data_IF_379010315710
#
_entry.id   IF_379010315710
#
_cell.length_a   1.000
_cell.length_b   1.000
_cell.length_c   1.000
_cell.angle_alpha   90.00
_cell.angle_beta   90.00
_cell.angle_gamma   90.00
#
_symmetry.space_group_name_H-M   'P 1'
#
loop_
_entity.id
_entity.type
_entity.pdbx_description
1 polymer ?
#
# COMPACT_ATOMS: atom_id res chain seq x y z
N UNK A 1 -5.95 13.56 11.19
CA UNK A 1 -5.44 14.11 10.92
C UNK A 1 -4.65 14.41 11.39
N UNK A 2 -4.83 13.92 11.13
CA UNK A 2 -3.96 14.68 11.13
C UNK A 2 -3.30 15.14 11.15
N UNK A 3 -3.70 14.53 10.96
CA UNK A 3 -3.64 15.18 10.88
C UNK A 3 -3.06 15.56 10.65
N UNK A 4 -3.56 15.68 10.49
CA UNK A 4 -3.20 16.77 10.02
C UNK A 4 -2.95 17.17 10.34
N UNK A 5 -3.19 16.42 9.96
CA UNK A 5 -2.82 17.06 9.49
C UNK A 5 -2.48 17.00 9.90
N UNK A 6 -2.13 17.40 9.99
CA UNK A 6 -1.72 17.96 9.69
C UNK A 6 -1.51 18.56 9.98
N UNK A 7 -1.07 18.16 9.43
CA UNK A 7 -1.02 18.95 9.31
C UNK A 7 -0.96 19.77 9.46
N UNK A 8 -0.92 19.61 9.24
CA UNK A 8 -0.78 20.59 8.79
C UNK A 8 -0.23 21.18 9.07
N UNK A 9 -0.36 21.50 9.44
CA UNK A 9 0.67 22.22 8.97
C UNK A 9 1.59 22.44 8.77
N UNK A 10 1.34 23.70 9.17
CA UNK A 10 3.09 23.63 8.53
C UNK A 10 3.74 24.31 9.09
N UNK A 11 4.80 23.12 10.08
CA UNK A 11 6.18 23.49 10.51
C UNK A 11 6.97 24.19 9.81
N UNK A 12 7.69 24.74 9.62
CA UNK A 12 9.08 25.24 8.88
C UNK A 12 9.74 24.30 8.65
N UNK A 13 9.68 23.48 9.74
CA UNK A 13 10.75 22.55 9.48
C UNK A 13 10.59 21.00 8.94
N UNK A 14 8.77 20.91 8.62
CA UNK A 14 8.85 19.99 7.72
C UNK A 14 8.80 19.92 6.32
N UNK A 15 9.62 19.55 6.09
CA UNK A 15 10.46 19.25 4.30
C UNK A 15 8.94 18.61 3.29
N UNK A 16 8.50 17.72 3.94
CA UNK A 16 7.42 17.11 3.30
C UNK A 16 6.14 17.67 2.98
N UNK A 17 6.23 18.61 4.41
CA UNK A 17 4.62 19.20 3.92
C UNK A 17 3.48 17.82 4.90
N UNK A 18 3.81 17.00 5.75
CA UNK A 18 3.25 15.94 5.99
C UNK A 18 2.78 16.10 7.23
N UNK A 19 3.12 17.06 8.16
CA UNK A 19 3.01 17.09 9.74
C UNK A 19 3.66 16.96 10.33
N UNK A 20 5.04 16.35 10.14
CA UNK A 20 6.21 15.86 10.91
C UNK A 20 7.54 16.29 10.51
N UNK A 21 7.83 17.02 12.13
CA UNK A 21 9.29 18.07 11.49
C UNK A 21 10.38 16.82 10.99
N UNK A 22 11.11 17.58 10.63
CA UNK A 22 12.40 17.20 9.29
C UNK A 22 12.81 15.69 10.08
N UNK A 23 13.81 16.22 10.93
CA UNK A 23 14.38 15.33 11.86
C UNK A 23 14.33 14.42 12.62
N UNK A 24 12.52 14.41 12.60
CA UNK A 24 12.03 12.86 13.06
C UNK A 24 11.26 12.10 11.82
N UNK A 25 11.28 12.72 10.63
CA UNK A 25 10.67 11.75 9.00
C UNK A 25 11.74 11.26 8.88
N UNK A 26 11.38 9.91 9.15
CA UNK A 26 11.80 8.51 8.67
C UNK A 26 11.54 8.42 7.12
N UNK A 27 10.57 9.19 6.61
CA UNK A 27 10.19 8.44 5.39
C UNK A 27 10.26 9.83 4.05
N UNK A 28 11.69 10.35 3.75
CA UNK A 28 11.24 11.72 2.84
C UNK A 28 10.49 11.90 2.19
N UNK A 29 9.88 10.49 1.37
CA UNK A 29 9.27 10.81 0.33
C UNK A 29 7.95 10.80 0.48
N UNK A 30 7.29 10.86 1.71
CA UNK A 30 5.78 10.89 2.04
C UNK A 30 4.92 11.92 0.97
N UNK A 31 4.09 11.42 0.28
CA UNK A 31 3.34 11.94 -0.45
C UNK A 31 2.10 13.22 0.34
N UNK A 32 1.87 14.03 -0.43
CA UNK A 32 0.96 14.83 0.14
C UNK A 32 -0.57 14.25 0.31
N UNK A 33 -0.83 14.95 1.36
CA UNK A 33 -2.34 14.38 1.95
C UNK A 33 -2.46 13.16 2.11
N UNK A 34 -0.91 12.19 2.26
CA UNK A 34 -1.46 10.98 2.39
C UNK A 34 -1.53 11.36 4.37
N UNK A 35 -1.89 9.86 4.74
CA UNK A 35 -1.95 9.95 6.24
C UNK A 35 -0.53 9.28 6.27
N UNK A 36 0.19 9.73 7.66
CA UNK A 36 1.53 9.27 8.02
C UNK A 36 1.37 8.30 9.55
N UNK A 37 1.98 7.79 9.75
CA UNK A 37 2.57 7.03 11.14
C UNK A 37 2.98 7.72 11.76
N UNK A 38 3.22 7.41 13.24
CA UNK A 38 4.44 8.34 14.13
C UNK A 38 5.75 8.37 13.37
N UNK A 39 6.48 7.51 12.41
CA UNK A 39 7.55 8.01 11.99
C UNK A 39 7.40 8.78 10.80
N UNK A 40 6.47 9.11 10.18
CA UNK A 40 6.45 10.46 9.10
C UNK A 40 6.20 9.25 7.86
N UNK A 41 5.51 8.26 7.78
CA UNK A 41 5.42 7.70 7.07
C UNK A 41 4.37 7.59 6.17
N UNK A 42 4.08 7.44 5.14
CA UNK A 42 2.40 7.13 4.57
C UNK A 42 1.89 5.75 4.88
N UNK A 43 0.87 6.01 5.66
CA UNK A 43 0.23 4.81 5.57
C UNK A 43 -0.78 4.75 4.48
N UNK A 44 -0.57 3.71 3.42
CA UNK A 44 -1.74 3.53 2.31
C UNK A 44 -2.60 2.38 3.22
N UNK A 45 -3.85 2.50 3.17
CA UNK A 45 -5.05 1.23 3.00
C UNK A 45 -4.56 -0.32 2.15
N UNK A 46 -4.65 -1.25 3.31
CA UNK A 46 -4.33 -2.43 2.54
C UNK A 46 -5.42 -2.92 1.87
N UNK A 47 -5.64 -4.27 1.09
CA UNK A 47 -6.60 -4.42 0.39
C UNK A 47 -6.22 -6.28 0.87
N UNK A 48 -7.27 -6.54 2.02
CA UNK A 48 -7.54 -7.87 1.79
C UNK A 48 -8.10 -8.78 0.53
N UNK A 49 -8.29 -9.67 0.70
CA UNK A 49 -8.14 -10.88 -0.45
C UNK A 49 -8.33 -12.34 0.31
N UNK A 50 -9.74 -12.77 0.14
CA UNK A 50 -10.35 -14.06 0.17
C UNK A 50 -8.81 -15.13 -0.12
N UNK A 51 -9.34 -16.13 0.73
CA UNK A 51 -8.20 -17.46 0.48
C UNK A 51 -8.18 -17.74 -0.64
N UNK A 52 -6.89 -18.40 -1.60
CA UNK A 52 -7.18 -19.13 -2.70
C UNK A 52 -7.78 -17.78 -3.76
N UNK A 53 -7.49 -16.50 -3.66
CA UNK A 53 -8.49 -15.32 -4.68
C UNK A 53 -7.70 -13.92 -4.93
N UNK A 54 -7.43 -13.69 -6.13
CA UNK A 54 -6.67 -12.90 -6.41
C UNK A 54 -8.06 -11.67 -7.00
N UNK A 55 -9.20 -11.72 -6.51
CA UNK A 55 -10.56 -11.14 -6.84
C UNK A 55 -10.37 -9.61 -5.64
N UNK A 56 -10.68 -8.81 -6.44
CA UNK A 56 -10.49 -7.64 -5.43
C UNK A 56 -12.08 -7.70 -5.08
N UNK A 57 -12.37 -7.35 -3.40
CA UNK A 57 -13.36 -7.51 -2.76
C UNK A 57 -13.96 -5.69 -3.14
N UNK A 58 -15.24 -5.60 -3.94
CA UNK A 58 -15.93 -4.32 -4.01
C UNK A 58 -16.03 -3.40 -2.25
N UNK A 59 -15.65 -3.86 -1.49
CA UNK A 59 -15.43 -3.34 -0.18
C UNK A 59 -14.06 -2.43 -0.27
N UNK A 60 -13.25 -2.80 -0.99
CA UNK A 60 -12.17 -2.34 -0.93
C UNK A 60 -11.85 -1.30 -1.80
N UNK A 61 -12.91 -0.86 -2.97
CA UNK A 61 -12.73 -0.03 -3.79
C UNK A 61 -12.73 1.54 -3.40
N UNK A 62 -13.00 1.94 -2.23
CA UNK A 62 -12.84 2.99 -1.38
C UNK A 62 -11.13 3.34 -1.10
N UNK A 63 -10.25 1.82 -0.46
CA UNK A 63 -8.96 2.20 -0.43
C UNK A 63 -8.50 1.77 -1.64
N UNK A 64 -8.58 2.11 -2.71
CA UNK A 64 -8.41 2.13 -4.07
C UNK A 64 -8.13 3.65 -4.65
N UNK A 65 -9.80 4.01 -4.03
CA UNK A 65 -9.83 5.39 -4.64
C UNK A 65 -9.01 6.25 -3.80
N UNK A 66 -8.68 5.92 -2.42
CA UNK A 66 -7.77 6.80 -1.52
C UNK A 66 -6.49 7.44 -2.01
N UNK A 67 -6.09 5.47 -2.35
CA UNK A 67 -4.64 5.45 -3.07
C UNK A 67 -4.30 6.54 -3.94
N UNK A 68 -5.58 6.17 -4.69
CA UNK A 68 -5.92 7.33 -6.30
C UNK A 68 -5.51 8.61 -6.35
N UNK A 69 -6.20 8.59 -4.69
CA UNK A 69 -6.07 10.49 -4.96
C UNK A 69 -4.87 11.62 -4.50
N UNK A 70 -4.07 10.20 -3.96
CA UNK A 70 -2.33 10.38 -3.22
C UNK A 70 -1.49 10.58 -4.53
N UNK A 71 -1.73 9.66 -5.72
CA UNK A 71 -1.24 9.65 -6.88
C UNK A 71 -1.52 10.71 -7.43
N UNK A 72 -3.07 11.58 -7.69
CA UNK A 72 -3.50 12.64 -8.43
C UNK A 72 -2.05 13.70 -7.74
N UNK A 73 -2.66 14.24 -6.63
CA UNK A 73 -1.96 14.99 -5.73
C UNK A 73 -0.36 15.25 -5.97
N UNK A 74 0.09 14.06 -6.04
CA UNK A 74 1.73 13.83 -6.38
C UNK A 74 1.91 13.22 -7.51
N UNK A 75 2.19 13.87 -8.84
CA UNK A 75 2.30 13.50 -10.21
C UNK A 75 3.58 13.00 -10.60
N UNK A 76 4.74 13.10 -9.49
CA UNK A 76 5.96 12.12 -9.48
C UNK A 76 5.65 11.02 -8.86
N UNK A 77 5.21 10.37 -7.96
CA UNK A 77 5.10 9.30 -6.72
C UNK A 77 4.93 8.90 -7.75
N UNK A 78 6.00 7.01 -7.68
CA UNK A 78 5.80 6.10 -8.15
C UNK A 78 5.13 5.19 -6.98
N UNK A 79 4.64 4.28 -7.34
CA UNK A 79 4.17 2.72 -6.22
C UNK A 79 5.11 1.74 -6.33
N UNK A 80 4.92 0.98 -5.32
CA UNK A 80 5.41 -0.47 -5.48
C UNK A 80 3.83 -1.48 -4.67
N UNK A 81 3.00 -2.19 -5.62
CA UNK A 81 1.84 -2.56 -5.27
C UNK A 81 2.64 -4.40 -4.95
N UNK A 82 2.70 -4.32 -3.16
CA UNK A 82 3.31 -5.45 -3.02
C UNK A 82 2.04 -6.58 -2.32
N UNK A 83 2.26 -7.75 -3.39
CA UNK A 83 1.03 -9.08 -2.89
C UNK A 83 1.62 -9.87 -2.18
N UNK A 84 0.94 -10.24 -1.38
CA UNK A 84 1.64 -11.52 -0.24
C UNK A 84 0.25 -12.37 -0.23
N UNK A 85 0.74 -13.74 0.88
CA UNK A 85 0.16 -14.27 0.61
C UNK A 85 0.32 -15.13 2.00
N UNK A 86 -0.93 -16.13 2.98
CA UNK A 86 -0.52 -17.06 4.16
C UNK A 86 0.11 -18.20 3.27
N UNK A 87 0.43 -18.59 4.07
CA UNK A 87 1.94 -20.13 3.91
C UNK A 87 0.77 -21.77 3.40
N UNK A 88 -0.38 -21.47 3.20
CA UNK A 88 -1.03 -22.54 2.42
C UNK A 88 -0.61 -22.65 1.40
N UNK A 89 -0.26 -23.96 1.50
CA UNK A 89 0.01 -24.59 0.08
C UNK A 89 1.13 -24.27 -0.25
N UNK A 90 2.36 -25.23 -1.53
CA UNK A 90 3.26 -24.71 -2.28
C UNK A 90 3.72 -23.33 -2.77
N UNK A 91 5.01 -22.93 -2.39
CA UNK A 91 5.25 -22.06 -2.49
C UNK A 91 5.48 -21.43 -3.75
N UNK A 92 5.84 -22.09 -4.90
CA UNK A 92 5.54 -21.75 -6.16
C UNK A 92 4.26 -21.54 -6.44
N UNK A 93 2.78 -21.81 -5.93
CA UNK A 93 1.51 -21.12 -5.87
C UNK A 93 1.59 -20.39 -5.19
N UNK A 94 2.14 -20.20 -4.28
CA UNK A 94 2.07 -18.69 -3.25
C UNK A 94 2.93 -17.69 -4.19
N UNK A 95 3.66 -17.91 -4.76
CA UNK A 95 4.63 -17.12 -5.10
C UNK A 95 3.57 -16.39 -6.38
N UNK A 96 3.18 -17.15 -7.06
CA UNK A 96 2.22 -16.58 -8.47
C UNK A 96 0.92 -16.15 -8.26
N UNK A 97 0.35 -16.88 -6.89
CA UNK A 97 -1.04 -15.78 -5.96
C UNK A 97 -0.23 -14.41 -6.07
N UNK A 98 0.45 -14.08 -5.57
CA UNK A 98 1.13 -13.10 -4.86
C UNK A 98 0.95 -11.79 -5.93
N UNK A 99 1.55 -12.41 -6.75
CA UNK A 99 2.06 -11.50 -8.07
C UNK A 99 0.77 -10.86 -8.93
N UNK A 100 -0.29 -12.07 -8.85
CA UNK A 100 -1.61 -12.16 -9.34
C UNK A 100 -2.60 -11.17 -8.74
N UNK A 101 -2.35 -11.26 -7.31
CA UNK A 101 -3.17 -10.01 -6.52
C UNK A 101 -2.46 -8.54 -6.53
N UNK A 102 -1.34 -8.50 -6.51
CA UNK A 102 -0.73 -7.25 -7.12
C UNK A 102 -0.92 -6.53 -8.33
N UNK A 103 -1.01 -7.65 -9.32
CA UNK A 103 -1.32 -7.33 -10.48
C UNK A 103 -2.93 -6.47 -10.89
N UNK A 104 -3.71 -7.62 -10.22
CA UNK A 104 -5.07 -7.41 -10.04
C UNK A 104 -5.50 -5.65 -9.44
N UNK A 105 -4.71 -5.36 -8.62
CA UNK A 105 -4.72 -4.14 -7.94
C UNK A 105 -4.24 -2.95 -8.98
N UNK A 106 -3.10 -3.19 -9.73
CA UNK A 106 -2.65 -2.35 -10.61
C UNK A 106 -3.33 -2.39 -11.75
N UNK A 107 -4.32 -3.68 -12.60
CA UNK A 107 -4.64 -3.62 -13.52
C UNK A 107 -5.97 -2.31 -12.87
N UNK A 108 -6.64 -2.51 -11.87
CA UNK A 108 -8.10 -1.49 -11.37
C UNK A 108 -7.42 0.04 -11.38
N UNK A 109 -6.52 0.68 -11.48
CA UNK A 109 -5.95 1.55 -10.92
C UNK A 109 -5.32 1.99 -12.61
N UNK A 110 -5.18 1.20 -13.11
CA UNK A 110 -4.55 1.62 -14.35
C UNK A 110 -6.16 1.92 -15.30
N UNK A 111 -7.07 0.95 -15.30
CA UNK A 111 -8.57 0.82 -15.76
C UNK A 111 -8.85 2.20 -15.45
N UNK A 112 -8.76 2.97 -14.69
CA UNK A 112 -9.44 4.56 -14.18
C UNK A 112 -8.60 5.95 -14.32
N UNK A 113 -7.15 5.29 -14.72
CA UNK A 113 -6.76 6.62 -14.99
C UNK A 113 -5.21 7.06 -14.54
N UNK A 114 -4.51 6.12 -14.25
CA UNK A 114 -3.37 5.66 -13.65
C UNK A 114 -2.82 5.45 -14.17
N UNK A 115 -1.46 6.39 -14.54
CA UNK A 115 -0.30 6.06 -15.51
C UNK A 115 0.32 4.48 -15.15
N UNK A 116 0.59 3.42 -16.08
CA UNK A 116 1.04 1.95 -15.79
C UNK A 116 2.25 1.96 -15.06
N UNK A 117 3.27 3.22 -15.59
CA UNK A 117 4.89 3.22 -15.41
C UNK A 117 4.90 3.54 -14.01
N UNK A 118 3.73 4.33 -13.21
CA UNK A 118 3.85 4.68 -11.72
C UNK A 118 3.65 3.13 -11.08
N UNK A 119 2.75 2.31 -11.08
CA UNK A 119 2.76 1.37 -10.48
C UNK A 119 3.54 0.43 -10.85
N UNK A 120 4.38 -0.57 -9.80
CA UNK A 120 5.07 -1.56 -10.09
C UNK A 120 4.81 -2.55 -9.16
N UNK A 121 4.03 -3.82 -10.29
CA UNK A 121 3.18 -4.79 -9.27
C UNK A 121 4.26 -5.90 -8.96
N UNK A 122 4.27 -6.55 -7.71
CA UNK A 122 4.99 -7.67 -7.53
C UNK A 122 4.69 -8.39 -6.33
N UNK A 123 5.01 -9.65 -6.47
CA UNK A 123 4.57 -10.93 -5.88
C UNK A 123 5.54 -10.75 -4.74
N UNK A 124 5.18 -11.26 -3.50
CA UNK A 124 6.30 -11.29 -2.22
C UNK A 124 5.81 -12.93 -1.78
N UNK A 125 5.45 -13.53 -2.38
CA UNK A 125 4.35 -15.03 -1.57
C UNK A 125 4.25 -14.58 -0.49
N UNK A 126 5.30 -15.41 0.33
CA UNK A 126 5.21 -15.32 2.09
C UNK A 126 6.44 -14.59 2.43
N UNK A 127 6.80 -14.03 1.88
CA UNK A 127 8.22 -13.22 2.24
C UNK A 127 7.78 -11.93 3.06
N UNK A 128 6.82 -11.71 3.03
CA UNK A 128 6.52 -10.48 3.55
C UNK A 128 5.53 -10.45 4.83
N UNK A 129 5.36 -11.70 5.09
CA UNK A 129 4.21 -11.68 6.31
C UNK A 129 4.08 -10.96 7.35
N UNK A 130 2.70 -10.26 7.16
CA UNK A 130 2.55 -9.16 8.48
C UNK A 130 1.86 -9.87 10.40
N UNK A 131 1.46 -11.38 10.01
CA UNK A 131 0.78 -12.14 10.71
C UNK A 131 1.42 -13.35 11.04
N UNK A 132 1.52 -13.90 11.98
CA UNK A 132 1.00 -15.22 12.05
C UNK A 132 0.41 -15.93 11.48
N UNK A 133 1.42 -17.13 10.44
CA UNK A 133 0.05 -18.26 9.67
C UNK A 133 -0.33 -19.67 10.86
N UNK A 134 0.19 -19.23 11.99
CA UNK A 134 -0.57 -20.64 12.82
C UNK A 134 -1.68 -20.35 13.43
N UNK A 135 -2.85 -19.11 12.80
CA UNK A 135 -4.40 -19.29 13.29
C UNK A 135 -4.55 -18.60 12.00
N UNK A 136 -5.74 -18.52 11.69
CA UNK A 136 -6.78 -18.45 11.02
C UNK A 136 -7.06 -16.60 10.56
N UNK A 137 -6.97 -16.50 11.73
CA UNK A 137 -6.87 -14.92 11.60
C UNK A 137 -5.62 -14.16 11.31
N UNK A 138 -4.15 -14.74 11.59
CA UNK A 138 -2.88 -14.61 11.20
C UNK A 138 -3.12 -14.25 9.56
N UNK A 139 -3.72 -16.03 9.24
CA UNK A 139 -3.50 -15.99 7.57
C UNK A 139 -4.38 -15.14 7.05
N UNK A 140 -5.41 -14.67 7.02
CA UNK A 140 -6.58 -14.08 6.79
C UNK A 140 -5.86 -12.85 6.64
N UNK A 141 -4.95 -11.99 7.21
CA UNK A 141 -4.39 -10.49 7.59
C UNK A 141 -2.66 -10.70 6.23
N UNK A 142 -2.54 -12.03 6.41
CA UNK A 142 -1.42 -12.22 5.39
C UNK A 142 -1.91 -12.44 3.87
N UNK A 143 -3.07 -12.41 3.64
CA UNK A 143 -3.49 -12.53 2.12
C UNK A 143 -3.68 -11.14 1.77
N UNK A 144 -3.12 -10.34 1.63
CA UNK A 144 -3.24 -8.84 1.52
C UNK A 144 -2.05 -8.35 -0.15
N UNK A 145 -2.71 -7.11 -0.31
CA UNK A 145 -1.79 -6.14 -0.73
C UNK A 145 -1.41 -5.40 -0.35
N UNK A 146 -0.08 -5.06 -0.35
CA UNK A 146 0.31 -3.54 0.25
C UNK A 146 0.80 -2.87 -0.50
N UNK A 147 0.79 -1.04 -0.51
CA UNK A 147 0.73 -0.15 -1.65
C UNK A 147 2.20 0.81 -0.69
N UNK A 148 2.98 0.94 -1.23
CA UNK A 148 4.54 1.33 -0.57
C UNK A 148 4.80 2.92 -1.88
N UNK A 149 5.30 3.40 -1.35
CA UNK A 149 6.14 4.77 -2.39
C UNK A 149 7.29 4.15 -2.60
N UNK A 150 7.66 4.54 -3.92
CA UNK A 150 9.36 4.59 -4.41
C UNK A 150 9.44 5.55 -5.02
N UNK A 151 10.99 5.43 -5.15
CA UNK A 151 11.36 7.02 -6.68
C UNK A 151 12.26 6.40 -7.34
#
# INVERSE_FOLDING_TARGET
>A
MVSRSISKKSDPLDEDNDGVLSPLDKCPHTPLEADVDQKGCWVAPDILFDFNSAKINPKYYRALDVIMAVLKKNPDLKIEIQGKTDNIGPESYNQMLSAKRARAVKKSMAGKGVDPQRLKAVGYGTAKNVAPNDTAAGRALNRRVDVVPIN
#
